data_IF_979887547961
#
_entry.id   IF_979887547961
#
_cell.length_a   1.000
_cell.length_b   1.000
_cell.length_c   1.000
_cell.angle_alpha   90.00
_cell.angle_beta   90.00
_cell.angle_gamma   90.00
#
_symmetry.space_group_name_H-M   'P 1'
#
loop_
_entity.id
_entity.type
_entity.pdbx_description
1 polymer ?
#
# COMPACT_ATOMS: atom_id res chain seq x y z
N UNK A 1 32.50 -8.92 -34.72
CA UNK A 1 31.44 -9.90 -34.35
C UNK A 1 31.29 -10.39 -32.76
N UNK A 2 30.24 -10.19 -32.46
CA UNK A 2 30.05 -10.34 -30.76
C UNK A 2 29.22 -11.75 -31.03
N UNK A 3 30.18 -12.87 -30.35
CA UNK A 3 29.10 -14.24 -30.58
C UNK A 3 28.56 -14.37 -29.23
N UNK A 4 27.20 -13.38 -29.46
CA UNK A 4 26.16 -12.83 -28.16
C UNK A 4 25.14 -14.27 -27.98
N UNK A 5 24.99 -14.87 -29.08
CA UNK A 5 24.02 -16.05 -29.01
C UNK A 5 23.72 -17.10 -28.21
N UNK A 6 24.72 -17.76 -27.79
CA UNK A 6 25.13 -18.81 -27.16
C UNK A 6 24.63 -19.14 -25.87
N UNK A 7 24.78 -18.23 -24.98
CA UNK A 7 24.62 -18.44 -23.33
C UNK A 7 23.06 -18.32 -22.61
N UNK A 8 22.49 -17.33 -23.33
CA UNK A 8 20.99 -17.03 -22.36
C UNK A 8 20.08 -17.86 -23.09
N UNK A 9 20.18 -18.63 -23.83
CA UNK A 9 18.90 -19.86 -24.45
C UNK A 9 19.30 -20.84 -23.55
N UNK A 10 20.55 -21.07 -23.07
CA UNK A 10 20.71 -22.73 -22.36
C UNK A 10 20.15 -22.21 -21.09
N UNK A 11 20.89 -21.21 -20.53
CA UNK A 11 19.58 -21.02 -19.07
C UNK A 11 17.83 -21.28 -19.19
N UNK A 12 17.29 -20.47 -20.39
CA UNK A 12 16.09 -20.40 -20.08
C UNK A 12 15.47 -21.77 -20.49
N UNK A 13 15.93 -22.68 -21.24
CA UNK A 13 15.96 -24.05 -21.71
C UNK A 13 15.95 -24.55 -20.15
N UNK A 14 17.05 -24.91 -19.04
CA UNK A 14 17.09 -25.48 -18.26
C UNK A 14 16.18 -25.33 -17.01
N UNK A 15 15.24 -23.76 -17.19
CA UNK A 15 14.92 -23.22 -16.80
C UNK A 15 12.91 -23.88 -17.12
N UNK A 16 12.85 -24.30 -18.38
CA UNK A 16 11.65 -24.89 -18.59
C UNK A 16 12.32 -26.28 -18.31
N UNK A 17 12.97 -27.23 -19.07
CA UNK A 17 13.30 -28.53 -18.66
C UNK A 17 12.99 -28.47 -17.04
N UNK A 18 13.35 -27.80 -16.17
CA UNK A 18 13.02 -27.71 -14.71
C UNK A 18 11.37 -27.64 -13.86
N UNK A 19 10.87 -26.78 -15.23
CA UNK A 19 9.22 -26.86 -15.26
C UNK A 19 8.65 -28.06 -15.73
N UNK A 20 8.49 -28.61 -16.28
CA UNK A 20 8.29 -29.93 -16.63
C UNK A 20 8.90 -30.87 -15.95
N UNK A 21 10.12 -30.86 -15.01
CA UNK A 21 10.55 -32.16 -14.12
C UNK A 21 9.43 -31.55 -12.65
N UNK A 22 8.98 -30.62 -12.60
CA UNK A 22 8.41 -29.94 -11.42
C UNK A 22 6.53 -30.63 -11.33
N UNK A 23 6.20 -29.73 -12.93
CA UNK A 23 4.76 -30.63 -13.04
C UNK A 23 5.08 -32.20 -12.87
N UNK A 24 5.47 -32.50 -13.53
CA UNK A 24 5.69 -34.25 -13.53
C UNK A 24 5.48 -34.67 -12.08
N UNK A 25 6.50 -34.49 -11.14
CA UNK A 25 6.68 -34.63 -9.70
C UNK A 25 5.82 -34.14 -8.59
N UNK A 26 4.88 -32.78 -9.21
CA UNK A 26 3.33 -32.78 -8.79
C UNK A 26 1.89 -33.84 -9.15
N UNK A 27 2.57 -33.93 -10.49
CA UNK A 27 1.21 -35.27 -10.70
C UNK A 27 1.86 -36.74 -10.30
N UNK A 28 2.57 -37.65 -9.96
CA UNK A 28 3.39 -38.41 -9.36
C UNK A 28 2.95 -38.28 -7.68
N UNK A 29 3.34 -37.25 -7.43
CA UNK A 29 2.63 -36.60 -5.85
C UNK A 29 0.83 -36.81 -5.61
N UNK A 30 0.58 -36.63 -6.49
CA UNK A 30 -1.49 -36.19 -6.22
C UNK A 30 -1.47 -37.89 -6.94
N UNK A 31 -1.35 -38.55 -7.73
CA UNK A 31 -1.14 -40.26 -7.81
C UNK A 31 -0.71 -40.99 -6.55
N UNK A 32 0.33 -40.76 -5.86
CA UNK A 32 0.31 -41.33 -4.80
C UNK A 32 -0.20 -40.35 -3.64
N UNK A 33 -1.42 -39.34 -3.11
CA UNK A 33 -1.99 -39.02 -2.55
C UNK A 33 -3.57 -39.91 -2.48
N UNK A 34 -3.63 -40.42 -4.01
CA UNK A 34 -4.97 -40.88 -4.18
C UNK A 34 -4.40 -42.03 -3.89
N UNK A 35 -3.71 -43.16 -3.85
CA UNK A 35 -3.33 -44.04 -3.87
C UNK A 35 -3.29 -44.82 -2.38
N UNK A 36 -2.44 -43.39 -1.08
CA UNK A 36 -2.35 -43.38 0.25
C UNK A 36 -3.83 -44.17 0.88
N UNK A 37 -4.79 -44.04 0.75
CA UNK A 37 -5.82 -44.39 1.58
C UNK A 37 -6.03 -46.08 1.27
N UNK A 38 -5.92 -46.42 -0.07
CA UNK A 38 -6.28 -47.71 -0.36
C UNK A 38 -4.78 -48.59 0.36
N UNK A 39 -3.73 -48.59 -0.25
CA UNK A 39 -2.92 -49.25 0.22
C UNK A 39 -1.91 -48.64 1.86
N UNK A 40 -2.50 -47.92 2.55
CA UNK A 40 -2.37 -47.83 4.42
C UNK A 40 -3.19 -48.83 4.45
N UNK A 41 -4.77 -49.15 4.58
CA UNK A 41 -5.43 -49.77 4.87
C UNK A 41 -5.30 -51.50 4.68
N UNK A 42 -4.79 -51.80 3.41
CA UNK A 42 -4.28 -52.93 3.39
C UNK A 42 -2.48 -53.21 3.80
N UNK A 43 -1.92 -52.06 4.52
CA UNK A 43 -0.57 -52.73 5.37
C UNK A 43 -1.43 -52.61 6.93
N UNK A 44 -2.41 -52.20 7.63
CA UNK A 44 -2.58 -52.78 8.70
C UNK A 44 -2.22 -51.42 9.44
N UNK A 45 -1.55 -50.46 8.89
CA UNK A 45 -1.69 -48.80 9.68
C UNK A 45 -2.76 -48.72 10.75
N UNK A 46 -2.59 -47.95 12.09
CA UNK A 46 -3.59 -47.98 12.74
C UNK A 46 -4.12 -46.62 12.09
N UNK A 47 -5.60 -46.31 12.02
CA UNK A 47 -6.10 -44.89 10.87
C UNK A 47 -5.53 -43.78 11.60
N UNK A 48 -5.18 -43.79 12.80
CA UNK A 48 -4.89 -42.57 13.77
C UNK A 48 -3.55 -41.82 13.65
N UNK A 49 -2.91 -43.32 13.65
CA UNK A 49 -1.18 -42.63 12.55
C UNK A 49 -1.31 -42.25 11.55
N UNK A 50 -2.16 -43.04 10.63
CA UNK A 50 -2.01 -42.36 9.13
C UNK A 50 -2.33 -41.15 9.41
N UNK A 51 -3.37 -40.84 9.65
CA UNK A 51 -4.49 -39.59 10.02
C UNK A 51 -3.22 -38.17 10.61
N UNK A 52 -2.32 -38.38 11.68
CA UNK A 52 -1.94 -37.56 12.03
C UNK A 52 -0.71 -37.48 11.05
N UNK A 53 0.09 -38.19 10.24
CA UNK A 53 0.93 -37.89 10.03
C UNK A 53 1.07 -37.32 8.35
N UNK A 54 -0.46 -37.06 7.46
CA UNK A 54 -0.99 -36.21 6.79
C UNK A 54 -1.10 -35.64 7.52
N UNK A 55 -2.11 -34.78 8.41
CA UNK A 55 -1.99 -33.79 8.81
C UNK A 55 -0.70 -32.91 9.03
N UNK A 56 0.13 -33.75 9.73
CA UNK A 56 1.61 -33.05 9.90
C UNK A 56 2.32 -32.58 8.69
N UNK A 57 2.39 -33.62 7.19
CA UNK A 57 2.70 -33.60 6.10
C UNK A 57 2.13 -32.40 5.48
N UNK A 58 0.98 -32.28 5.41
CA UNK A 58 0.12 -31.16 4.90
C UNK A 58 0.55 -29.71 5.38
N UNK A 59 0.70 -29.70 7.09
CA UNK A 59 0.89 -28.66 7.40
C UNK A 59 2.40 -27.89 6.97
N UNK A 60 3.39 -29.22 7.02
CA UNK A 60 4.57 -28.69 6.50
C UNK A 60 5.19 -28.40 5.19
N UNK A 61 4.48 -29.45 4.57
CA UNK A 61 5.02 -29.31 3.19
C UNK A 61 4.23 -28.60 2.21
N UNK A 62 2.62 -28.16 2.64
CA UNK A 62 1.93 -27.24 1.54
C UNK A 62 2.80 -25.89 1.88
N UNK A 63 2.60 -25.33 3.17
CA UNK A 63 3.52 -24.35 3.44
C UNK A 63 4.52 -23.86 3.38
N UNK A 64 5.52 -24.56 3.03
CA UNK A 64 7.33 -24.74 2.14
C UNK A 64 6.64 -24.71 0.44
N UNK A 65 6.31 -25.68 0.21
CA UNK A 65 5.85 -25.68 -1.47
C UNK A 65 5.33 -23.86 -1.31
N UNK A 66 3.96 -23.74 -1.02
CA UNK A 66 3.81 -22.35 -1.66
C UNK A 66 4.82 -21.54 -1.62
N UNK A 67 5.54 -20.94 -0.13
CA UNK A 67 6.31 -20.88 -0.10
C UNK A 67 7.97 -20.17 -1.43
N UNK A 68 7.87 -21.60 -1.62
CA UNK A 68 9.30 -21.63 -2.29
C UNK A 68 8.63 -21.46 -3.89
N UNK A 69 7.20 -21.84 -4.66
CA UNK A 69 6.40 -21.16 -5.40
C UNK A 69 6.57 -19.57 -5.70
N UNK A 70 5.93 -19.04 -4.37
CA UNK A 70 5.56 -17.67 -4.51
C UNK A 70 7.15 -16.98 -4.53
N UNK A 71 8.10 -17.52 -3.81
CA UNK A 71 9.32 -16.93 -4.28
C UNK A 71 10.16 -17.15 -5.55
N UNK A 72 9.90 -18.24 -6.23
CA UNK A 72 10.39 -18.64 -7.93
C UNK A 72 9.72 -17.62 -8.34
N UNK A 73 8.30 -17.42 -8.64
CA UNK A 73 7.05 -16.59 -9.18
C UNK A 73 7.86 -14.94 -9.55
N UNK A 74 8.45 -14.84 -7.75
CA UNK A 74 8.95 -13.06 -7.47
C UNK A 74 10.05 -13.40 -8.14
N UNK A 75 11.21 -14.04 -8.44
CA UNK A 75 12.39 -14.24 -8.95
C UNK A 75 12.56 -13.95 -10.48
N UNK A 76 11.11 -14.69 -11.24
CA UNK A 76 11.04 -14.60 -12.51
C UNK A 76 10.15 -13.40 -12.95
N UNK A 77 9.67 -12.89 -12.26
CA UNK A 77 8.88 -11.31 -12.69
C UNK A 77 9.99 -10.61 -12.26
N UNK A 78 11.05 -10.59 -11.86
CA UNK A 78 12.00 -9.41 -11.32
C UNK A 78 13.21 -9.48 -13.09
N UNK A 79 13.50 -10.86 -13.02
CA UNK A 79 13.94 -11.33 -14.21
C UNK A 79 13.28 -10.79 -15.52
N UNK A 80 11.92 -11.12 -15.66
CA UNK A 80 11.33 -10.51 -16.80
C UNK A 80 11.54 -9.27 -16.72
N UNK A 81 11.07 -8.47 -15.61
CA UNK A 81 10.73 -7.22 -15.48
C UNK A 81 12.10 -6.15 -15.77
N UNK A 82 13.50 -7.24 -15.77
CA UNK A 82 14.47 -6.65 -16.00
C UNK A 82 14.69 -6.47 -17.54
N UNK A 83 14.52 -7.88 -18.03
CA UNK A 83 14.90 -7.74 -19.68
C UNK A 83 14.08 -7.25 -20.43
N UNK A 84 12.27 -6.89 -20.01
CA UNK A 84 11.92 -6.66 -21.26
C UNK A 84 11.15 -4.98 -20.51
N UNK A 85 11.39 -4.30 -19.96
CA UNK A 85 11.50 -2.97 -19.36
C UNK A 85 12.75 -2.54 -19.46
N UNK A 86 13.37 -1.40 -20.00
CA UNK A 86 13.95 -0.47 -19.63
C UNK A 86 13.31 0.59 -18.85
N UNK A 87 12.25 0.31 -18.20
CA UNK A 87 11.57 1.43 -16.70
C UNK A 87 13.24 1.53 -16.11
N UNK A 88 13.78 0.54 -16.00
CA UNK A 88 15.18 1.59 -15.32
C UNK A 88 15.99 2.27 -16.07
N UNK A 89 15.82 2.42 -17.33
CA UNK A 89 16.22 3.35 -17.73
C UNK A 89 15.42 4.92 -18.20
N UNK A 90 14.34 5.13 -17.18
CA UNK A 90 13.59 6.03 -16.92
C UNK A 90 14.67 7.07 -16.12
N UNK A 91 15.04 7.86 -15.76
CA UNK A 91 15.31 8.97 -14.75
C UNK A 91 14.35 9.13 -13.26
N UNK A 92 14.58 8.92 -11.73
CA UNK A 92 13.94 8.92 -11.59
C UNK A 92 12.96 9.79 -11.36
N UNK A 93 13.46 11.39 -11.47
CA UNK A 93 12.17 12.36 -11.86
C UNK A 93 10.90 11.99 -12.87
N UNK A 94 11.35 11.29 -14.09
CA UNK A 94 10.45 10.74 -14.88
C UNK A 94 9.73 9.97 -14.58
N UNK A 95 9.59 8.79 -13.52
CA UNK A 95 8.93 7.88 -12.87
C UNK A 95 8.22 8.64 -11.71
N UNK A 96 8.88 9.91 -11.09
CA UNK A 96 8.11 9.82 -9.68
C UNK A 96 7.01 11.13 -10.49
N UNK A 97 7.02 11.46 -11.46
CA UNK A 97 6.24 12.17 -12.12
C UNK A 97 5.28 11.42 -13.02
N UNK A 98 5.09 10.24 -13.59
CA UNK A 98 4.26 9.07 -13.40
C UNK A 98 3.26 8.69 -12.45
N UNK A 99 4.48 8.55 -11.39
CA UNK A 99 3.95 8.55 -9.88
C UNK A 99 2.72 9.50 -9.34
N UNK A 100 2.77 10.56 -9.39
CA UNK A 100 1.93 12.06 -9.29
C UNK A 100 0.87 11.77 -10.67
N UNK A 101 1.12 11.40 -11.47
CA UNK A 101 0.03 11.70 -11.99
C UNK A 101 -0.88 10.76 -12.12
N UNK A 102 -0.69 9.44 -11.69
CA UNK A 102 -0.91 7.83 -11.38
C UNK A 102 -2.14 7.77 -9.68
N UNK A 103 -1.05 8.92 -8.95
CA UNK A 103 -1.66 8.70 -7.15
C UNK A 103 -2.79 9.99 -7.40
N UNK A 104 -2.38 11.16 -8.43
CA UNK A 104 -3.00 12.48 -8.17
C UNK A 104 -4.05 12.59 -9.75
N UNK A 105 -4.42 11.12 -9.99
CA UNK A 105 -5.07 11.90 -11.32
C UNK A 105 -6.17 12.42 -10.99
N UNK A 106 -7.08 13.44 -11.82
CA UNK A 106 -8.03 14.06 -11.29
C UNK A 106 -9.25 12.78 -11.48
N UNK A 107 -10.15 12.79 -10.75
CA UNK A 107 -11.01 11.81 -9.67
C UNK A 107 -11.98 12.00 -11.28
N UNK A 108 -12.44 13.21 -11.16
CA UNK A 108 -13.84 13.73 -12.96
C UNK A 108 -12.78 12.75 -13.66
N UNK A 109 -11.84 12.15 -14.33
CA UNK A 109 -12.14 11.30 -15.29
C UNK A 109 -12.78 10.00 -15.27
N UNK A 110 -13.06 9.45 -14.13
CA UNK A 110 -13.30 8.25 -13.23
C UNK A 110 -15.01 8.50 -13.21
N UNK A 111 -15.34 9.32 -12.83
CA UNK A 111 -16.69 9.94 -12.96
C UNK A 111 -17.51 10.07 -14.16
N UNK A 112 -18.69 8.76 -14.50
CA UNK A 112 -19.67 8.51 -15.35
C UNK A 112 -20.22 10.27 -15.68
N UNK A 113 -20.72 10.74 -16.98
CA UNK A 113 -21.38 11.39 -17.02
C UNK A 113 -22.66 11.47 -16.05
N UNK A 114 -23.04 12.12 -15.49
CA UNK A 114 -24.79 11.73 -14.96
C UNK A 114 -24.17 11.20 -13.29
N UNK A 115 -22.94 11.05 -12.86
CA UNK A 115 -22.71 10.66 -11.48
C UNK A 115 -22.55 11.72 -10.94
N UNK A 116 -23.42 11.18 -9.42
CA UNK A 116 -22.86 12.51 -8.33
C UNK A 116 -21.71 12.61 -7.76
N UNK A 117 -20.88 13.58 -7.85
CA UNK A 117 -19.38 13.76 -7.31
C UNK A 117 -19.11 12.91 -6.32
N UNK A 118 -17.80 12.24 -6.68
CA UNK A 118 -17.23 11.55 -5.16
C UNK A 118 -16.93 11.78 -3.92
N UNK A 119 -17.75 11.12 -2.94
CA UNK A 119 -17.56 11.93 -1.59
C UNK A 119 -15.44 11.51 -1.49
N UNK A 120 -15.51 12.60 -1.00
CA UNK A 120 -14.03 12.71 -0.32
C UNK A 120 -13.49 11.63 0.07
N UNK A 121 -14.10 10.74 0.76
CA UNK A 121 -14.00 9.40 1.39
C UNK A 121 -13.51 8.52 0.30
N UNK A 122 -14.10 8.33 -0.96
CA UNK A 122 -13.54 7.55 -2.47
C UNK A 122 -12.36 7.85 -2.91
N UNK A 123 -12.16 9.35 -2.95
CA UNK A 123 -11.06 9.82 -3.31
C UNK A 123 -10.07 9.60 -2.65
N UNK A 124 -9.90 9.69 -1.82
CA UNK A 124 -8.41 9.76 -0.45
C UNK A 124 -8.70 7.99 -0.81
N UNK A 125 -9.75 7.00 -0.73
CA UNK A 125 -9.40 5.11 -0.79
C UNK A 125 -8.86 5.00 -2.01
N UNK A 126 -9.10 5.75 -2.87
CA UNK A 126 -8.61 5.63 -4.66
C UNK A 126 -6.99 6.44 -4.53
N UNK A 127 -6.52 7.51 -3.67
CA UNK A 127 -5.44 7.83 -3.95
C UNK A 127 -4.60 7.01 -2.77
N UNK A 128 -4.63 6.46 -1.68
CA UNK A 128 -4.02 5.36 -1.03
C UNK A 128 -3.86 4.42 -1.87
N UNK A 129 -5.19 3.52 -2.14
CA UNK A 129 -4.91 2.74 -3.30
C UNK A 129 -4.09 2.48 -4.46
N UNK A 130 -3.99 3.59 -4.93
CA UNK A 130 -3.29 4.17 -6.09
C UNK A 130 -1.33 3.71 -5.51
N UNK A 131 -1.17 4.52 -4.41
CA UNK A 131 0.10 4.26 -3.67
C UNK A 131 0.77 3.43 -3.31
N UNK A 132 0.37 2.57 -2.68
CA UNK A 132 -0.34 1.27 -1.69
C UNK A 132 0.33 0.32 -3.12
N UNK A 133 -0.68 0.58 -4.40
CA UNK A 133 -0.36 -0.51 -6.00
C UNK A 133 1.02 -0.12 -6.44
N UNK A 134 1.54 1.30 -6.60
CA UNK A 134 2.74 1.43 -6.90
C UNK A 134 4.12 0.69 -6.02
N UNK A 135 3.76 1.12 -4.46
CA UNK A 135 4.96 0.29 -3.33
C UNK A 135 5.09 -1.32 -3.73
N UNK A 136 4.09 -1.82 -4.09
CA UNK A 136 3.81 -3.27 -4.65
C UNK A 136 4.61 -3.86 -5.74
N UNK A 137 5.02 -2.37 -6.82
CA UNK A 137 5.22 -2.98 -7.93
C UNK A 137 7.13 -3.65 -7.83
N UNK A 138 7.66 -3.18 -7.68
CA UNK A 138 9.21 -3.02 -7.27
C UNK A 138 9.58 -2.24 -6.32
N UNK A 139 11.29 -2.86 -6.03
CA UNK A 139 11.84 -2.43 -4.87
C UNK A 139 12.29 -0.93 -5.59
N UNK A 140 12.64 -0.90 -6.79
CA UNK A 140 13.03 0.60 -7.59
C UNK A 140 11.26 1.70 -7.19
N UNK A 141 10.47 1.29 -7.68
CA UNK A 141 9.41 1.79 -7.44
C UNK A 141 9.02 2.53 -5.85
N UNK A 142 8.98 1.49 -4.95
CA UNK A 142 8.31 1.57 -3.71
C UNK A 142 9.81 2.43 -3.50
N UNK A 143 11.03 2.75 -3.97
CA UNK A 143 11.90 3.55 -3.09
C UNK A 143 11.75 5.14 -3.63
N UNK A 144 11.56 4.95 -4.78
CA UNK A 144 11.55 6.35 -5.77
C UNK A 144 10.00 7.30 -5.17
N UNK A 145 8.77 6.18 -4.40
CA UNK A 145 7.80 6.39 -3.64
C UNK A 145 7.15 6.87 -2.81
N UNK A 146 8.51 5.85 -1.73
CA UNK A 146 9.24 6.75 -0.11
C UNK A 146 9.96 7.85 -0.21
N UNK A 147 10.57 8.22 -1.43
CA UNK A 147 11.65 9.36 -1.07
C UNK A 147 11.18 10.57 -2.03
N UNK A 148 9.85 10.16 -2.71
CA UNK A 148 9.24 11.23 -3.34
C UNK A 148 8.16 12.00 -2.13
N UNK A 149 8.51 12.84 -1.17
CA UNK A 149 7.86 13.37 -0.76
C UNK A 149 5.92 13.65 -0.42
N UNK A 150 6.13 14.14 -2.12
CA UNK A 150 5.06 15.43 -2.79
C UNK A 150 3.86 13.44 -2.65
N UNK A 151 4.19 12.70 -2.43
CA UNK A 151 3.11 11.62 -2.92
C UNK A 151 2.19 11.16 -1.29
N UNK A 152 3.06 11.52 -0.27
CA UNK A 152 2.88 11.56 1.37
C UNK A 152 2.21 12.78 1.73
N UNK A 153 1.98 13.98 0.81
CA UNK A 153 2.10 15.41 1.18
C UNK A 153 0.32 15.63 2.00
N UNK A 154 -0.65 14.64 1.25
CA UNK A 154 -1.98 14.55 1.99
C UNK A 154 -1.79 13.77 3.08
N UNK A 155 -1.82 13.46 4.46
CA UNK A 155 -1.55 12.85 5.72
C UNK A 155 -3.26 13.00 6.31
N UNK A 156 -4.22 11.67 6.01
CA UNK A 156 -5.24 11.24 6.46
C UNK A 156 -5.32 10.71 7.93
N UNK A 157 -6.16 11.11 8.79
CA UNK A 157 -7.01 10.81 10.31
C UNK A 157 -8.25 9.97 10.08
N UNK A 158 -7.83 8.60 9.88
CA UNK A 158 -9.19 8.01 9.71
C UNK A 158 -8.73 6.54 11.26
N UNK A 159 -9.77 6.76 11.29
CA UNK A 159 -10.46 5.43 12.22
C UNK A 159 -10.02 3.81 11.70
N UNK A 160 -8.70 3.71 11.05
CA UNK A 160 -8.35 2.50 10.82
C UNK A 160 -7.28 1.84 11.98
N UNK A 161 -7.75 0.66 12.11
CA UNK A 161 -6.47 0.17 13.46
C UNK A 161 -5.34 -0.63 12.75
N UNK A 162 -4.24 0.74 12.08
CA UNK A 162 -3.02 0.14 11.72
C UNK A 162 -2.25 0.88 12.90
N UNK A 163 -1.23 0.27 13.07
CA UNK A 163 -0.06 0.19 14.46
C UNK A 163 0.23 2.14 13.79
N UNK A 164 -0.59 3.21 13.85
CA UNK A 164 -0.44 4.41 13.14
C UNK A 164 0.94 5.28 13.14
N UNK A 165 1.22 4.82 14.63
CA UNK A 165 2.46 6.41 15.16
C UNK A 165 3.69 5.75 14.70
N UNK A 166 3.83 4.16 14.18
CA UNK A 166 5.21 3.94 13.61
C UNK A 166 4.92 4.54 12.20
N UNK A 167 4.00 4.64 11.19
CA UNK A 167 3.52 4.55 9.90
C UNK A 167 3.51 6.06 10.00
N UNK A 168 2.96 7.20 10.80
CA UNK A 168 2.55 8.45 10.37
C UNK A 168 3.62 9.08 11.09
N UNK A 169 4.70 8.40 11.77
CA UNK A 169 5.82 9.54 12.71
C UNK A 169 6.76 9.18 11.34
N UNK A 170 6.53 7.90 10.78
CA UNK A 170 7.94 7.55 9.84
C UNK A 170 7.80 8.64 8.48
N UNK A 171 6.48 8.35 8.05
CA UNK A 171 6.07 9.78 6.97
C UNK A 171 6.71 11.08 7.64
N UNK A 172 5.94 11.32 8.59
CA UNK A 172 6.26 12.97 8.88
C UNK A 172 7.96 12.84 8.88
N UNK A 173 8.47 12.30 9.49
CA UNK A 173 10.22 12.14 9.25
C UNK A 173 10.61 12.43 7.96
N UNK A 174 10.01 11.56 6.94
CA UNK A 174 10.83 11.25 5.72
C UNK A 174 9.82 12.61 5.09
N UNK A 175 9.12 13.24 5.15
CA UNK A 175 8.82 14.34 4.30
C UNK A 175 9.50 15.67 4.59
N UNK A 176 10.86 15.48 5.40
CA UNK A 176 11.31 17.00 5.77
C UNK A 176 11.20 17.91 5.01
N UNK A 177 10.74 19.31 4.86
CA UNK A 177 10.52 19.67 3.88
C UNK A 177 9.64 20.27 2.75
N UNK A 178 8.54 19.32 2.81
CA UNK A 178 7.04 19.55 1.98
C UNK A 178 6.04 20.00 2.62
N UNK A 179 5.37 20.79 2.43
CA UNK A 179 4.05 21.08 2.90
C UNK A 179 3.04 19.97 2.57
N UNK A 180 2.61 19.77 4.62
CA UNK A 180 1.84 19.06 4.55
C UNK A 180 0.18 19.08 4.91
N UNK A 181 -0.97 18.82 3.90
CA UNK A 181 -2.11 18.61 3.77
C UNK A 181 -3.02 17.98 4.79
N UNK A 182 -3.57 18.32 6.07
CA UNK A 182 -4.17 17.43 7.04
C UNK A 182 -5.88 17.35 6.74
N UNK A 183 -6.22 16.33 6.67
CA UNK A 183 -7.25 15.32 6.35
C UNK A 183 -8.33 14.90 7.42
N UNK A 184 -9.02 15.17 7.96
CA UNK A 184 -9.93 14.27 9.08
C UNK A 184 -10.92 13.99 8.57
N UNK A 185 -11.05 12.85 8.88
CA UNK A 185 -13.01 12.58 8.91
C UNK A 185 -13.15 11.32 9.59
N UNK A 186 -14.37 11.49 9.84
CA UNK A 186 -15.02 10.71 10.73
C UNK A 186 -14.63 10.89 12.13
N UNK A 187 -15.05 10.15 13.26
CA UNK A 187 -15.17 9.89 14.64
C UNK A 187 -13.45 9.33 14.87
N UNK A 188 -12.07 9.67 14.22
CA UNK A 188 -10.83 9.61 14.65
C UNK A 188 -10.25 10.05 16.07
N UNK A 189 -10.10 9.11 16.61
CA UNK A 189 -9.20 9.98 18.03
C UNK A 189 -7.89 9.73 17.63
N UNK A 190 -7.81 11.43 17.58
CA UNK A 190 -6.04 11.44 17.08
C UNK A 190 -5.28 11.67 18.29
N UNK A 191 -4.13 11.08 18.12
CA UNK A 191 -2.62 11.34 18.93
C UNK A 191 -1.85 13.00 18.76
N UNK A 192 -2.83 13.79 19.63
CA UNK A 192 -2.41 15.03 19.57
C UNK A 192 -0.64 15.08 20.14
N UNK A 193 -0.19 14.58 20.22
CA UNK A 193 1.37 14.50 20.70
C UNK A 193 1.76 14.58 19.27
N UNK A 194 1.61 14.42 18.27
CA UNK A 194 2.27 13.90 17.09
C UNK A 194 1.73 15.01 16.23
N UNK A 195 0.79 15.21 15.81
CA UNK A 195 0.10 16.26 15.40
C UNK A 195 0.62 17.64 15.50
N UNK A 196 0.70 17.76 17.19
CA UNK A 196 1.42 18.78 17.89
C UNK A 196 3.02 19.24 17.55
N UNK A 197 3.85 17.98 17.66
CA UNK A 197 5.08 17.65 17.17
C UNK A 197 5.43 18.30 15.68
N UNK A 198 4.33 17.95 14.67
CA UNK A 198 4.80 18.38 13.42
C UNK A 198 3.79 19.94 12.67
N UNK A 199 3.23 20.64 13.29
CA UNK A 199 2.05 21.63 13.55
C UNK A 199 2.30 22.39 12.19
N UNK A 200 3.58 22.88 12.50
CA UNK A 200 4.29 23.99 11.43
C UNK A 200 4.34 23.34 10.35
N UNK A 201 4.18 22.50 10.00
CA UNK A 201 4.73 21.58 8.64
C UNK A 201 3.20 21.93 7.91
N UNK A 202 2.25 21.84 8.48
CA UNK A 202 0.40 21.56 7.48
C UNK A 202 0.30 23.06 7.36
N UNK A 203 0.37 23.26 5.81
CA UNK A 203 -0.39 24.51 5.12
C UNK A 203 -2.14 24.64 5.56
N UNK A 204 -2.75 23.37 5.14
CA UNK A 204 -4.15 23.48 5.23
C UNK A 204 -4.75 22.24 6.01
N UNK A 205 -5.46 22.51 6.83
CA UNK A 205 -6.32 21.49 7.32
C UNK A 205 -7.70 21.52 6.73
N UNK A 206 -7.91 20.57 6.53
CA UNK A 206 -9.89 20.01 6.19
C UNK A 206 -10.55 19.07 7.19
N UNK A 207 -11.34 19.29 7.87
CA UNK A 207 -12.10 18.40 8.63
C UNK A 207 -13.38 18.27 8.23
N UNK A 208 -13.87 17.18 8.01
CA UNK A 208 -14.73 16.61 7.16
C UNK A 208 -16.09 15.47 8.21
N UNK A 209 -16.89 16.10 8.94
CA UNK A 209 -17.59 14.74 9.12
C UNK A 209 -16.76 14.63 10.86
N UNK A 210 -16.75 15.13 11.97
CA UNK A 210 -15.90 15.04 12.69
C UNK A 210 -16.87 15.65 13.88
N UNK A 211 -16.55 14.70 14.92
CA UNK A 211 -17.17 14.88 15.86
C UNK A 211 -16.60 16.31 16.32
N UNK A 212 -17.42 17.12 17.69
CA UNK A 212 -16.98 18.76 17.90
C UNK A 212 -15.49 18.14 18.66
N UNK A 213 -15.50 16.99 19.73
CA UNK A 213 -14.19 17.05 20.57
C UNK A 213 -13.13 16.66 19.53
N UNK A 214 -13.25 16.01 18.60
CA UNK A 214 -12.30 15.92 17.67
C UNK A 214 -11.82 17.13 17.10
N UNK A 215 -12.51 18.14 16.85
CA UNK A 215 -12.37 19.45 16.34
C UNK A 215 -11.70 19.44 17.00
N UNK A 216 -12.33 20.41 18.68
CA UNK A 216 -11.34 21.03 19.40
C UNK A 216 -10.24 20.26 20.06
N UNK A 217 -9.53 18.73 19.49
CA UNK A 217 -8.43 18.46 20.00
C UNK A 217 -7.53 18.85 18.92
N UNK A 218 -8.03 18.82 17.37
CA UNK A 218 -7.02 19.18 16.20
C UNK A 218 -6.71 20.67 16.73
N UNK A 219 -7.85 21.39 16.72
CA UNK A 219 -7.65 22.74 17.34
C UNK A 219 -6.65 23.60 18.34
N UNK A 220 -6.69 22.38 19.31
CA UNK A 220 -5.70 22.64 20.35
C UNK A 220 -4.25 22.00 20.31
N UNK A 221 -3.97 21.27 19.18
CA UNK A 221 -2.85 20.72 19.02
C UNK A 221 -1.95 21.90 18.16
N UNK A 222 -2.67 22.51 17.07
CA UNK A 222 -2.67 24.21 16.40
C UNK A 222 -1.83 25.15 17.63
N UNK A 223 -2.88 25.05 18.38
CA UNK A 223 -2.94 26.84 19.12
C UNK A 223 -2.08 26.60 20.27
N UNK A 224 -2.14 25.06 20.39
CA UNK A 224 -0.98 24.86 21.23
C UNK A 224 0.59 24.73 21.28
N UNK A 225 0.71 25.09 19.66
CA UNK A 225 2.06 24.81 19.36
C UNK A 225 3.15 25.90 19.74
N UNK A 226 3.99 25.44 20.88
CA UNK A 226 5.07 26.39 21.29
C UNK A 226 6.36 26.47 21.14
N UNK A 227 6.57 25.84 19.91
CA UNK A 227 7.63 25.97 18.61
C UNK A 227 8.53 26.99 18.68
N UNK A 228 9.52 27.22 18.34
CA UNK A 228 10.27 28.95 17.80
C UNK A 228 9.79 28.66 16.28
N UNK A 229 9.20 27.84 15.60
CA UNK A 229 9.19 27.75 14.26
C UNK A 229 7.61 28.60 14.41
N UNK A 230 7.35 29.63 13.15
CA UNK A 230 5.78 30.10 13.31
C UNK A 230 4.62 28.98 12.32
N UNK A 231 4.18 29.34 12.74
CA UNK A 231 2.56 27.99 12.36
C UNK A 231 2.80 28.57 10.73
N UNK A 232 2.54 27.36 9.83
CA UNK A 232 2.45 27.54 8.24
C UNK A 232 0.80 27.64 7.81
N UNK A 233 -0.18 26.85 8.93
CA UNK A 233 -0.92 26.94 8.42
C UNK A 233 -1.70 28.59 7.68
N UNK A 234 -2.12 28.42 6.65
CA UNK A 234 -2.78 29.19 5.71
C UNK A 234 -4.25 28.71 5.65
N UNK A 235 -4.95 27.88 5.72
CA UNK A 235 -6.46 27.60 5.23
C UNK A 235 -6.57 25.93 6.35
N UNK A 236 -7.74 26.68 6.86
CA UNK A 236 -8.56 25.91 7.39
C UNK A 236 -10.13 25.47 7.15
N UNK A 237 -10.44 24.64 7.09
CA UNK A 237 -11.79 23.92 6.13
C UNK A 237 -12.27 22.98 7.07
N UNK A 238 -13.98 23.69 7.45
CA UNK A 238 -14.97 22.62 8.21
C UNK A 238 -16.14 22.17 7.74
N UNK A 239 -16.14 21.04 7.05
CA UNK A 239 -17.56 20.41 6.41
C UNK A 239 -18.37 19.48 6.71
N UNK A 240 -19.62 19.60 7.51
CA UNK A 240 -20.31 19.20 7.68
C UNK A 240 -21.46 18.54 7.01
N UNK A 241 -21.49 16.97 7.03
CA UNK A 241 -21.73 16.46 5.93
C UNK A 241 -22.90 15.20 6.63
N UNK A 242 -24.32 15.19 5.86
CA UNK A 242 -25.20 14.12 6.31
C UNK A 242 -25.08 13.02 6.21
N UNK A 243 -25.44 11.83 6.52
CA UNK A 243 -25.99 10.59 6.40
C UNK A 243 -25.84 10.22 4.84
N UNK A 244 -26.33 11.19 4.18
CA UNK A 244 -26.89 10.92 3.07
C UNK A 244 -25.25 11.73 1.70
N UNK A 245 -24.38 11.80 2.39
CA UNK A 245 -22.92 12.35 1.79
C UNK A 245 -22.98 13.58 1.33
N UNK A 246 -24.47 14.50 1.64
CA UNK A 246 -24.80 15.90 1.20
C UNK A 246 -24.37 16.98 1.71
N UNK A 247 -23.50 18.05 1.50
CA UNK A 247 -22.59 19.11 2.92
C UNK A 247 -24.29 19.70 2.81
N UNK A 248 -24.09 19.85 4.39
CA UNK A 248 -24.88 20.67 5.37
C UNK A 248 -24.45 22.25 5.26
N UNK A 249 -23.22 21.82 5.84
CA UNK A 249 -22.36 23.36 6.32
C UNK A 249 -21.08 23.12 5.69
N UNK A 250 -20.33 24.24 4.93
CA UNK A 250 -19.24 24.75 4.92
C UNK A 250 -18.73 26.26 5.47
N UNK A 251 -17.81 25.90 6.40
CA UNK A 251 -16.91 27.36 7.00
C UNK A 251 -15.22 26.88 6.50
N UNK A 252 -15.23 28.11 6.00
CA UNK A 252 -13.80 28.20 5.15
C UNK A 252 -12.76 29.29 5.65
N UNK A 253 -11.99 29.36 6.79
CA UNK A 253 -11.04 30.05 7.45
C UNK A 253 -9.68 30.26 6.92
N UNK A 254 -9.61 31.44 6.19
CA UNK A 254 -7.77 31.81 5.45
C UNK A 254 -7.63 32.30 6.84
N UNK A 255 -6.64 31.96 7.00
CA UNK A 255 -5.47 32.33 8.35
C UNK A 255 -4.40 33.01 7.52
N UNK A 256 -4.56 34.48 7.89
CA UNK A 256 -3.41 35.76 6.71
C UNK A 256 -2.13 35.84 7.67
N UNK A 257 -1.43 35.38 8.12
CA UNK A 257 -0.07 35.53 9.24
C UNK A 257 0.43 36.75 8.39
N UNK A 258 0.85 37.84 8.48
CA UNK A 258 2.05 38.74 8.57
C UNK A 258 3.20 38.44 9.25
#
# INVERSE_FOLDING_TARGET
MFNIGGSTFSAVRQWEEAGVLLFNSLENYEKLCASLGKESLAGGAPPTYVAARIDTALGSFHTTLGRRLAQSHSALAQTRNQLLVPMHSFPEEVLSEIFMHVVFAPLDQFSREGEAPYSMKACLSELYRALHTLLCVCTMWRNIALNRGTLWSIVTLRTVRWDHESILGRLLQQNMGVELYLLVHGGARTDSPILRNHAARFRSVTIVDAQPDLIQDILAAFTGWCQPESLRLSQLSLYNIDRSGRLIHSSRILLYYR
#
